data_IF_905361804052
#
_entry.id   IF_905361804052
#
_cell.length_a   1.000
_cell.length_b   1.000
_cell.length_c   1.000
_cell.angle_alpha   90.00
_cell.angle_beta   90.00
_cell.angle_gamma   90.00
#
_symmetry.space_group_name_H-M   'P 1'
#
loop_
_entity.id
_entity.type
_entity.pdbx_description
1 polymer ?
#
# COMPACT_ATOMS: atom_id res chain seq x y z
N UNK A 1 15.72 -25.12 21.02
CA UNK A 1 14.74 -25.15 21.77
C UNK A 1 13.40 -25.00 20.42
N UNK A 2 12.31 -26.03 20.85
CA UNK A 2 11.31 -25.76 20.18
C UNK A 2 10.20 -24.43 20.37
N UNK A 3 10.67 -23.65 19.31
CA UNK A 3 9.87 -21.99 19.14
C UNK A 3 8.33 -22.47 19.12
N UNK A 4 7.72 -21.70 19.91
CA UNK A 4 6.19 -21.87 19.86
C UNK A 4 5.76 -20.40 19.66
N UNK A 5 4.51 -20.35 18.86
CA UNK A 5 4.01 -18.95 18.27
C UNK A 5 2.11 -19.34 18.66
N UNK A 6 1.57 -18.13 18.64
CA UNK A 6 0.64 -18.08 19.54
C UNK A 6 -0.68 -17.59 18.31
N UNK A 7 -1.80 -18.03 18.24
CA UNK A 7 -2.78 -17.02 17.37
C UNK A 7 -4.19 -17.30 17.96
N UNK A 8 -4.80 -16.41 18.04
CA UNK A 8 -5.94 -16.02 18.61
C UNK A 8 -6.86 -15.89 17.91
N UNK A 9 -8.40 -16.74 18.22
CA UNK A 9 -9.27 -16.63 17.29
C UNK A 9 -10.08 -16.75 17.86
N UNK A 10 -11.41 -15.98 17.29
CA UNK A 10 -13.11 -16.64 17.88
C UNK A 10 -13.09 -17.93 17.39
N UNK A 11 -14.13 -18.46 18.25
CA UNK A 11 -14.88 -19.56 18.03
C UNK A 11 -16.05 -19.77 16.81
N UNK A 12 -16.38 -18.44 16.16
CA UNK A 12 -16.74 -18.60 15.03
C UNK A 12 -16.35 -18.61 14.41
N UNK A 13 -14.74 -18.16 14.07
CA UNK A 13 -13.56 -18.47 13.07
C UNK A 13 -13.47 -20.01 12.63
N UNK A 14 -13.13 -20.44 14.12
CA UNK A 14 -12.35 -22.07 14.19
C UNK A 14 -13.72 -22.83 13.65
N UNK A 15 -14.57 -22.80 14.05
CA UNK A 15 -15.54 -23.63 13.84
C UNK A 15 -17.11 -23.86 13.43
N UNK A 16 -17.15 -22.26 12.76
CA UNK A 16 -18.49 -21.48 12.60
C UNK A 16 -18.43 -21.07 10.82
N UNK A 17 -18.39 -20.07 10.71
CA UNK A 17 -18.32 -19.54 9.46
C UNK A 17 -17.21 -19.72 8.62
N UNK A 18 -16.06 -19.66 8.99
CA UNK A 18 -14.71 -19.72 8.10
C UNK A 18 -14.12 -21.18 8.17
N UNK A 19 -14.83 -22.21 9.29
CA UNK A 19 -14.18 -23.68 9.62
C UNK A 19 -13.15 -23.71 9.52
N UNK A 20 -12.39 -22.77 10.06
CA UNK A 20 -10.95 -22.71 9.84
C UNK A 20 -9.75 -24.05 10.77
N UNK A 21 -10.48 -24.42 11.63
CA UNK A 21 -9.32 -25.90 11.95
C UNK A 21 -9.64 -27.11 11.29
N UNK A 22 -11.10 -26.93 10.45
CA UNK A 22 -11.53 -27.99 9.44
C UNK A 22 -10.65 -28.18 7.96
N UNK A 23 -10.77 -26.80 7.90
CA UNK A 23 -9.66 -26.30 6.79
C UNK A 23 -8.53 -26.25 6.73
N UNK A 24 -7.53 -25.76 7.57
CA UNK A 24 -6.60 -25.88 8.14
C UNK A 24 -6.11 -24.77 7.49
N UNK A 25 -7.31 -23.71 7.98
CA UNK A 25 -6.72 -22.40 6.86
C UNK A 25 -6.38 -21.31 8.16
N UNK A 26 -5.35 -20.44 7.55
CA UNK A 26 -4.74 -18.98 8.02
C UNK A 26 -5.12 -18.09 6.68
N UNK A 27 -6.25 -16.87 7.08
CA UNK A 27 -6.19 -15.73 6.12
C UNK A 27 -5.60 -15.05 6.67
N UNK A 28 -4.91 -14.11 5.23
CA UNK A 28 -4.19 -12.72 5.28
C UNK A 28 -5.04 -11.96 4.83
N UNK A 29 -4.92 -10.75 5.84
CA UNK A 29 -5.95 -9.73 5.93
C UNK A 29 -5.05 -8.52 5.36
N UNK A 30 -5.47 -7.45 4.53
CA UNK A 30 -5.56 -6.63 3.50
C UNK A 30 -5.21 -5.21 4.76
N UNK A 31 -4.57 -4.50 4.80
CA UNK A 31 -3.95 -3.17 5.31
C UNK A 31 -5.25 -2.88 5.95
N UNK A 32 -6.06 -2.34 5.50
CA UNK A 32 -6.80 -1.54 5.94
C UNK A 32 -8.47 -2.31 6.81
N UNK A 33 -8.16 -3.35 7.19
CA UNK A 33 -8.48 -4.70 8.40
C UNK A 33 -7.67 -4.66 9.49
N UNK A 34 -6.58 -3.75 9.51
CA UNK A 34 -5.58 -3.90 10.84
C UNK A 34 -5.87 -2.35 11.58
N UNK A 35 -5.61 -3.25 13.15
CA UNK A 35 -6.08 -2.44 14.28
C UNK A 35 -5.84 -1.09 14.24
N UNK A 36 -4.81 -0.73 14.08
CA UNK A 36 -3.73 0.45 13.83
C UNK A 36 -3.67 1.59 12.97
N UNK A 37 -4.63 2.67 12.64
CA UNK A 37 -4.60 3.02 11.67
C UNK A 37 -3.05 3.84 11.11
N UNK A 38 -1.89 3.63 11.33
CA UNK A 38 -1.04 3.89 10.75
C UNK A 38 -0.17 2.45 10.09
N UNK A 39 -0.87 1.55 10.20
CA UNK A 39 -0.14 0.21 9.91
C UNK A 39 0.50 0.58 8.42
N UNK A 40 1.42 0.02 7.71
CA UNK A 40 1.61 0.30 6.32
C UNK A 40 1.51 1.98 5.63
N UNK A 41 1.64 2.65 7.28
CA UNK A 41 1.85 3.99 6.20
C UNK A 41 3.37 4.33 6.22
N UNK A 42 3.69 5.29 4.84
CA UNK A 42 4.94 5.73 4.22
C UNK A 42 5.45 6.82 4.06
N UNK A 43 6.09 7.40 4.87
CA UNK A 43 6.47 8.83 5.02
C UNK A 43 7.08 8.94 3.52
N UNK A 44 6.77 9.18 2.21
CA UNK A 44 7.44 9.21 0.73
C UNK A 44 7.42 10.77 0.70
N UNK A 45 9.01 11.07 -0.10
CA UNK A 45 9.12 11.96 -0.37
C UNK A 45 9.50 11.98 -1.85
N UNK A 46 9.75 12.87 -2.28
CA UNK A 46 10.28 13.05 -3.67
C UNK A 46 11.79 13.61 -3.99
N UNK A 47 12.67 13.30 -3.52
CA UNK A 47 14.35 13.93 -4.55
C UNK A 47 14.87 13.84 -5.67
N UNK A 48 15.05 14.73 -6.28
CA UNK A 48 15.90 14.15 -7.50
C UNK A 48 16.16 15.44 -8.53
N UNK A 49 17.15 15.35 -9.99
CA UNK A 49 17.17 16.05 -10.55
C UNK A 49 16.07 16.10 -11.60
N UNK A 50 16.58 16.97 -12.35
CA UNK A 50 15.52 17.66 -13.81
C UNK A 50 14.78 16.51 -14.14
N UNK A 51 15.37 15.37 -14.47
CA UNK A 51 14.87 14.73 -15.42
C UNK A 51 14.26 13.59 -14.95
N UNK A 52 14.34 13.38 -13.66
CA UNK A 52 13.25 12.02 -12.89
C UNK A 52 11.51 13.30 -12.30
N UNK A 53 12.14 14.54 -12.58
CA UNK A 53 10.95 15.52 -12.58
C UNK A 53 9.96 15.71 -13.51
N UNK A 54 10.75 16.25 -15.19
CA UNK A 54 10.52 16.20 -15.96
C UNK A 54 9.51 14.84 -16.76
N UNK A 55 9.74 13.84 -16.30
CA UNK A 55 9.30 12.63 -16.75
C UNK A 55 8.28 12.18 -15.48
N UNK A 56 8.49 12.63 -14.35
CA UNK A 56 7.08 12.91 -13.32
C UNK A 56 5.92 13.82 -14.14
N UNK A 57 6.17 14.58 -14.71
CA UNK A 57 5.17 15.65 -14.83
C UNK A 57 4.33 14.84 -16.53
N UNK A 58 5.39 14.30 -17.20
CA UNK A 58 4.82 13.60 -18.46
C UNK A 58 3.97 12.30 -18.65
N UNK A 59 4.72 11.75 -17.04
CA UNK A 59 3.41 10.18 -16.68
C UNK A 59 2.05 11.10 -16.05
N UNK A 60 2.18 12.11 -15.31
CA UNK A 60 1.19 12.71 -14.92
C UNK A 60 0.21 12.97 -16.12
N UNK A 61 0.84 13.61 -16.92
CA UNK A 61 0.08 14.14 -18.26
C UNK A 61 0.00 12.69 -18.95
N UNK A 62 0.42 11.64 -19.13
CA UNK A 62 0.11 10.61 -19.53
C UNK A 62 -1.16 9.81 -19.03
N UNK A 63 -1.06 10.00 -17.65
CA UNK A 63 -2.08 9.32 -16.97
C UNK A 63 -3.67 10.51 -17.08
N UNK A 64 -3.23 11.36 -17.18
CA UNK A 64 -4.41 12.53 -17.31
C UNK A 64 -4.81 12.23 -18.82
N UNK A 65 -4.24 12.56 -19.51
CA UNK A 65 -4.51 12.31 -21.24
C UNK A 65 -5.43 10.89 -21.30
N UNK A 66 -5.10 9.94 -20.57
CA UNK A 66 -5.95 8.42 -20.71
C UNK A 66 -7.46 8.65 -19.83
N UNK A 67 -7.43 8.94 -19.00
CA UNK A 67 -9.08 9.41 -18.29
C UNK A 67 -9.50 10.48 -18.91
N UNK A 68 -8.81 11.52 -20.04
CA UNK A 68 -9.94 12.52 -20.44
C UNK A 68 -10.29 11.63 -21.84
N UNK A 69 -9.59 10.77 -22.60
CA UNK A 69 -10.14 9.65 -23.58
C UNK A 69 -11.08 8.94 -23.19
N UNK A 70 -10.79 8.03 -22.20
CA UNK A 70 -12.19 7.44 -21.17
C UNK A 70 -13.17 8.25 -20.92
N UNK A 71 -12.79 9.75 -20.57
CA UNK A 71 -13.85 10.67 -20.36
C UNK A 71 -14.61 10.76 -21.25
N UNK A 72 -14.23 11.23 -22.84
CA UNK A 72 -14.47 11.59 -24.14
C UNK A 72 -15.55 10.42 -24.44
N UNK A 73 -14.88 8.87 -24.11
CA UNK A 73 -15.79 7.39 -24.39
C UNK A 73 -16.69 7.24 -23.96
N UNK A 74 -16.68 7.49 -22.62
CA UNK A 74 -17.80 6.60 -21.78
C UNK A 74 -19.16 7.90 -21.36
N UNK A 75 -18.70 9.15 -21.70
CA UNK A 75 -19.06 10.26 -21.09
C UNK A 75 -19.64 10.21 -19.46
N UNK A 76 -20.70 10.40 -19.00
CA UNK A 76 -20.97 9.83 -17.37
C UNK A 76 -21.65 8.34 -17.24
N UNK A 77 -21.90 8.16 -18.43
CA UNK A 77 -22.36 6.51 -18.69
C UNK A 77 -21.73 5.42 -17.96
N UNK A 78 -20.58 5.47 -17.68
CA UNK A 78 -19.51 4.13 -17.03
C UNK A 78 -18.34 5.18 -16.30
N UNK A 79 -19.02 4.71 -15.08
CA UNK A 79 -18.23 5.18 -14.15
C UNK A 79 -16.58 4.89 -14.17
N UNK A 80 -15.67 5.85 -14.15
CA UNK A 80 -14.33 5.57 -14.31
C UNK A 80 -13.95 6.10 -12.80
N UNK A 81 -13.17 5.09 -12.58
CA UNK A 81 -12.25 4.95 -10.94
C UNK A 81 -11.32 5.01 -10.87
N UNK A 82 -10.75 5.26 -9.52
CA UNK A 82 -9.10 5.02 -9.41
C UNK A 82 -8.36 3.90 -9.68
N UNK A 83 -8.93 3.14 -9.88
CA UNK A 83 -8.47 1.88 -10.64
C UNK A 83 -8.11 2.02 -12.27
N UNK A 84 -9.19 3.12 -13.22
CA UNK A 84 -8.96 3.16 -14.37
C UNK A 84 -7.41 4.10 -14.75
N UNK A 85 -7.05 4.62 -13.44
CA UNK A 85 -5.96 5.41 -14.08
C UNK A 85 -4.18 4.44 -13.72
N UNK A 86 -4.15 4.74 -15.80
CA UNK A 86 -2.66 3.94 -16.00
C UNK A 86 -1.43 3.93 -15.49
N UNK A 87 -1.51 3.93 -13.83
CA UNK A 87 -0.17 4.05 -13.68
C UNK A 87 1.16 3.52 -13.55
N UNK A 88 0.83 2.43 -14.31
CA UNK A 88 1.99 1.32 -14.71
C UNK A 88 2.05 1.81 -16.15
N UNK A 89 1.66 2.14 -16.67
CA UNK A 89 1.79 2.77 -18.81
C UNK A 89 2.98 3.59 -18.85
N UNK A 90 3.29 3.50 -19.94
CA UNK A 90 4.34 4.46 -20.65
C UNK A 90 4.03 4.38 -21.79
N UNK A 91 4.60 4.82 -22.98
CA UNK A 91 4.35 5.69 -24.39
C UNK A 91 4.48 4.52 -24.73
N UNK A 92 5.43 3.86 -24.82
CA UNK A 92 5.52 2.23 -25.71
C UNK A 92 4.13 1.10 -25.46
N UNK A 93 2.71 1.07 -24.55
CA UNK A 93 1.85 0.51 -24.49
C UNK A 93 1.06 1.29 -25.26
N UNK A 94 1.00 2.39 -25.75
CA UNK A 94 0.04 3.00 -26.70
C UNK A 94 -0.31 1.98 -27.89
N UNK A 95 -1.23 1.26 -27.99
CA UNK A 95 -1.93 0.81 -29.37
C UNK A 95 -1.52 1.41 -30.53
N UNK A 96 -1.40 2.30 -31.03
CA UNK A 96 -1.17 2.77 -32.73
C UNK A 96 0.05 4.02 -32.35
N UNK A 97 0.37 4.24 -34.05
CA UNK A 97 1.57 5.16 -34.07
C UNK A 97 0.83 6.65 -34.26
N UNK A 98 -0.09 6.63 -34.63
CA UNK A 98 -1.03 7.90 -34.53
C UNK A 98 -1.62 8.24 -33.19
N UNK A 99 -1.34 7.38 -31.91
CA UNK A 99 -1.90 7.92 -30.46
C UNK A 99 -0.53 7.80 -29.75
N UNK A 100 0.53 7.63 -30.47
CA UNK A 100 1.98 7.60 -30.36
C UNK A 100 2.42 9.36 -30.63
N UNK A 101 2.29 9.61 -31.56
CA UNK A 101 1.94 11.11 -32.56
C UNK A 101 0.90 11.91 -31.54
N UNK A 102 -0.34 11.84 -31.43
CA UNK A 102 -0.91 12.43 -30.93
C UNK A 102 -0.34 13.01 -28.97
N UNK A 103 -0.10 11.51 -28.36
CA UNK A 103 0.37 12.24 -27.32
C UNK A 103 2.02 13.02 -27.35
N UNK A 104 2.74 12.44 -28.36
CA UNK A 104 3.94 13.15 -28.64
C UNK A 104 3.28 14.93 -28.64
N UNK A 105 2.81 15.13 -29.59
CA UNK A 105 2.05 16.65 -29.66
C UNK A 105 1.82 17.45 -28.35
N UNK A 106 0.98 16.63 -27.66
CA UNK A 106 0.59 16.87 -26.08
C UNK A 106 1.76 17.50 -25.27
N UNK A 107 2.77 16.80 -24.79
CA UNK A 107 4.01 16.49 -24.68
C UNK A 107 4.45 17.69 -25.27
N UNK A 108 4.86 17.91 -26.09
CA UNK A 108 5.43 18.94 -26.60
C UNK A 108 4.76 20.06 -26.34
N UNK A 109 3.67 20.69 -26.45
CA UNK A 109 2.76 21.49 -26.40
C UNK A 109 3.26 22.00 -24.77
N UNK A 110 2.99 21.03 -24.08
CA UNK A 110 2.58 21.38 -22.34
C UNK A 110 4.14 21.78 -21.75
N UNK A 111 5.44 21.29 -22.45
CA UNK A 111 6.62 21.22 -22.35
C UNK A 111 7.45 22.47 -23.06
N UNK A 112 6.74 23.28 -23.72
CA UNK A 112 7.57 24.09 -24.80
C UNK A 112 7.01 25.76 -23.73
N UNK A 113 6.09 25.45 -22.61
CA UNK A 113 6.07 26.73 -21.29
C UNK A 113 7.35 26.95 -20.94
N UNK A 114 7.96 28.25 -21.24
CA UNK A 114 8.90 28.42 -19.96
C UNK A 114 9.01 28.61 -18.87
N UNK A 115 7.69 28.85 -18.23
CA UNK A 115 6.87 28.81 -16.71
C UNK A 115 7.00 27.70 -16.10
N UNK A 116 6.44 26.53 -16.90
CA UNK A 116 6.72 25.21 -16.45
C UNK A 116 8.31 24.40 -16.57
N UNK A 117 8.82 25.12 -16.99
CA UNK A 117 10.02 24.58 -17.25
C UNK A 117 10.59 25.30 -16.03
N UNK A 118 11.02 26.41 -16.11
CA UNK A 118 11.24 27.28 -14.54
C UNK A 118 10.71 26.53 -13.58
N UNK A 119 9.32 26.09 -13.55
CA UNK A 119 8.80 25.42 -12.28
C UNK A 119 9.11 24.21 -12.25
N UNK A 120 9.51 23.64 -12.49
CA UNK A 120 10.27 22.08 -12.78
C UNK A 120 11.60 22.20 -11.77
N UNK A 121 12.29 23.34 -12.88
CA UNK A 121 13.87 23.24 -12.32
C UNK A 121 14.18 23.83 -10.84
N UNK A 122 13.01 24.74 -10.31
CA UNK A 122 12.88 25.30 -9.13
C UNK A 122 12.64 23.97 -7.84
N UNK A 123 11.91 23.20 -8.67
CA UNK A 123 10.86 21.95 -7.61
C UNK A 123 12.58 20.92 -7.30
N UNK A 124 12.94 20.82 -8.77
CA UNK A 124 14.29 19.92 -8.79
C UNK A 124 15.52 20.14 -7.86
N UNK A 125 15.69 21.09 -7.35
CA UNK A 125 16.51 21.86 -6.06
C UNK A 125 16.38 21.11 -4.87
N UNK A 126 15.20 21.06 -4.22
CA UNK A 126 14.35 20.34 -3.23
C UNK A 126 13.71 18.95 -3.26
N UNK A 127 14.00 18.55 -1.79
CA UNK A 127 13.14 17.45 -1.34
C UNK A 127 11.75 17.81 -0.84
N UNK A 128 10.80 17.27 -1.53
CA UNK A 128 9.38 17.82 -1.72
C UNK A 128 8.34 17.05 -1.21
N UNK A 129 7.65 17.07 -0.56
CA UNK A 129 6.87 16.19 0.49
C UNK A 129 5.50 16.16 -0.38
N UNK A 130 4.51 14.66 -0.03
CA UNK A 130 3.20 14.70 -0.32
C UNK A 130 2.44 16.13 -0.76
N UNK A 131 2.10 16.84 -0.02
CA UNK A 131 1.13 18.06 0.11
C UNK A 131 1.73 18.97 -0.36
N UNK A 132 3.12 19.31 -0.59
CA UNK A 132 3.67 20.14 -1.52
C UNK A 132 4.08 19.71 -3.14
N UNK A 133 3.74 18.68 -3.53
CA UNK A 133 3.77 17.85 -4.66
C UNK A 133 1.95 18.08 -4.96
N UNK A 134 1.56 17.77 -4.30
CA UNK A 134 -0.40 18.60 -4.53
C UNK A 134 -0.36 19.82 -4.85
N UNK A 135 0.29 20.60 -4.17
CA UNK A 135 0.16 22.29 -4.45
C UNK A 135 0.33 22.26 -5.88
N UNK A 136 1.93 21.61 -6.17
CA UNK A 136 2.59 22.29 -7.57
C UNK A 136 1.19 20.91 -8.62
N UNK A 137 1.02 19.78 -8.18
CA UNK A 137 0.37 19.52 -9.63
C UNK A 137 -1.22 19.71 -9.68
N UNK A 138 -1.47 20.78 -8.88
CA UNK A 138 -2.88 21.46 -8.65
C UNK A 138 -2.67 22.86 -9.58
N UNK A 139 -1.52 23.52 -9.52
CA UNK A 139 -0.89 24.55 -10.15
C UNK A 139 -1.30 24.39 -11.65
N UNK A 140 -0.32 23.18 -11.60
CA UNK A 140 0.05 22.44 -13.36
C UNK A 140 -1.44 22.20 -14.06
N UNK A 141 -2.35 21.70 -13.10
CA UNK A 141 -3.74 20.60 -13.57
C UNK A 141 -4.53 21.09 -15.29
N UNK A 142 -4.45 22.51 -14.73
CA UNK A 142 -5.49 23.08 -15.86
C UNK A 142 -4.75 23.67 -17.19
N UNK A 143 -3.75 24.01 -16.98
CA UNK A 143 -2.50 23.85 -17.78
C UNK A 143 -2.12 22.49 -18.67
N UNK A 144 -2.18 21.54 -17.96
CA UNK A 144 -2.04 20.34 -19.08
C UNK A 144 -3.15 19.79 -19.40
N UNK A 145 -4.31 19.78 -19.02
CA UNK A 145 -5.69 20.05 -19.47
C UNK A 145 -5.88 20.99 -20.92
N UNK A 146 -5.55 21.84 -20.74
CA UNK A 146 -5.86 22.60 -22.00
C UNK A 146 -4.43 22.13 -22.98
N UNK A 147 -3.24 21.65 -22.28
CA UNK A 147 -2.43 21.26 -23.59
C UNK A 147 -3.05 19.95 -24.04
N UNK A 148 -3.78 18.64 -23.39
CA UNK A 148 -4.70 17.83 -23.65
C UNK A 148 -5.40 18.27 -24.94
N UNK A 149 -6.35 19.19 -24.60
CA UNK A 149 -7.68 19.32 -25.27
C UNK A 149 -7.27 20.53 -26.79
N UNK A 150 -6.38 20.98 -26.85
CA UNK A 150 -6.19 22.12 -27.61
C UNK A 150 -5.44 21.13 -28.47
N UNK A 151 -4.90 19.47 -28.22
CA UNK A 151 -4.71 18.24 -29.51
C UNK A 151 -5.62 18.15 -29.59
N UNK A 152 -6.47 17.68 -28.96
CA UNK A 152 -7.59 16.90 -29.28
C UNK A 152 -8.81 17.90 -30.26
N UNK A 153 -8.83 19.14 -29.92
CA UNK A 153 -9.52 20.25 -31.06
C UNK A 153 -8.80 19.79 -32.46
N UNK A 154 -7.05 20.34 -32.76
CA UNK A 154 -6.38 20.13 -33.93
C UNK A 154 -6.32 18.62 -34.75
N UNK A 155 -6.93 17.85 -33.89
CA UNK A 155 -6.84 16.31 -34.29
C UNK A 155 -8.19 16.06 -34.25
N UNK A 156 -9.60 16.87 -34.75
CA UNK A 156 -10.58 16.70 -34.61
C UNK A 156 -11.52 15.86 -34.15
N UNK A 157 -10.80 15.22 -32.16
CA UNK A 157 -11.39 14.60 -31.55
C UNK A 157 -12.82 14.95 -31.19
N UNK A 158 -12.36 16.43 -30.43
CA UNK A 158 -13.54 16.89 -30.00
C UNK A 158 -13.94 18.37 -30.88
N UNK A 159 -15.05 18.90 -30.57
CA UNK A 159 -15.89 20.25 -31.24
C UNK A 159 -14.59 21.20 -30.87
N UNK A 160 -14.67 21.87 -32.22
CA UNK A 160 -13.62 23.47 -31.64
C UNK A 160 -14.37 24.29 -30.51
N UNK A 161 -13.88 24.06 -29.17
CA UNK A 161 -14.54 25.33 -27.91
C UNK A 161 -14.04 26.62 -28.31
N UNK A 162 -15.22 27.52 -27.83
CA UNK A 162 -14.65 28.95 -27.83
C UNK A 162 -13.49 28.99 -27.51
N UNK A 163 -13.04 30.81 -27.55
CA UNK A 163 -12.01 31.55 -26.93
C UNK A 163 -12.12 31.04 -25.72
N UNK A 164 -11.51 30.84 -25.03
CA UNK A 164 -11.27 31.02 -23.21
C UNK A 164 -10.52 32.01 -23.27
N UNK A 165 -11.18 33.16 -22.37
CA UNK A 165 -10.03 34.19 -22.00
C UNK A 165 -9.19 34.13 -20.89
N UNK A 166 -9.64 32.85 -19.91
CA UNK A 166 -8.58 32.17 -18.59
C UNK A 166 -7.72 31.96 -19.35
N UNK A 167 -5.88 32.15 -18.87
CA UNK A 167 -4.77 32.10 -19.37
C UNK A 167 -4.79 30.66 -18.51
N UNK A 168 -4.51 29.90 -18.64
CA UNK A 168 -4.65 28.36 -18.20
C UNK A 168 -2.97 28.66 -17.19
N UNK A 169 -2.12 29.30 -17.69
CA UNK A 169 -0.34 29.49 -17.22
C UNK A 169 -0.63 30.17 -16.11
N UNK A 170 -1.65 31.25 -15.86
CA UNK A 170 -1.91 32.16 -14.91
C UNK A 170 -1.30 31.87 -13.77
N UNK A 171 -1.62 30.81 -13.39
CA UNK A 171 -1.28 30.14 -11.59
C UNK A 171 0.02 29.77 -11.37
N UNK A 172 1.06 29.30 -12.99
CA UNK A 172 2.26 29.16 -13.21
C UNK A 172 2.87 29.91 -12.51
N UNK A 173 2.54 31.37 -13.43
CA UNK A 173 2.74 32.53 -13.75
C UNK A 173 3.43 33.52 -12.17
N UNK A 174 2.11 33.75 -11.79
CA UNK A 174 1.68 34.05 -10.49
C UNK A 174 2.55 32.97 -9.55
N UNK A 175 3.09 32.16 -8.89
CA UNK A 175 3.31 31.66 -8.59
C UNK A 175 5.41 31.74 -8.58
N UNK A 176 5.48 31.79 -10.04
CA UNK A 176 7.20 32.40 -10.09
C UNK A 176 7.28 34.01 -9.42
N UNK A 177 6.40 34.68 -9.88
CA UNK A 177 6.42 36.03 -10.20
C UNK A 177 6.67 36.52 -8.72
N UNK A 178 5.87 36.00 -7.51
CA UNK A 178 5.22 36.22 -6.36
C UNK A 178 6.49 35.86 -5.33
N UNK A 179 7.79 35.82 -5.83
CA UNK A 179 9.15 35.20 -5.38
C UNK A 179 8.55 34.07 -4.20
N UNK A 180 8.01 33.33 -4.63
CA UNK A 180 7.24 32.33 -3.24
C UNK A 180 8.83 31.45 -3.06
N UNK A 181 9.29 31.07 -4.34
CA UNK A 181 10.29 30.01 -4.19
C UNK A 181 11.68 30.41 -3.02
N UNK A 182 11.77 31.97 -2.85
CA UNK A 182 12.79 32.67 -2.55
C UNK A 182 12.34 33.15 -1.31
N UNK A 183 10.76 33.33 -0.95
CA UNK A 183 10.65 33.07 0.63
C UNK A 183 10.15 32.13 1.34
N UNK A 184 10.51 30.88 0.58
CA UNK A 184 10.44 29.86 1.05
C UNK A 184 12.19 29.59 1.48
N UNK A 185 12.95 30.00 0.74
CA UNK A 185 14.42 29.78 0.93
C UNK A 185 15.04 30.73 1.66
N UNK A 186 14.73 32.05 1.37
CA UNK A 186 15.05 33.03 2.69
C UNK A 186 14.54 32.65 3.72
N UNK A 187 13.50 31.45 4.54
CA UNK A 187 13.50 31.07 5.56
C UNK A 187 13.96 30.29 6.05
N UNK A 188 14.99 29.27 4.62
CA UNK A 188 15.88 28.27 5.28
C UNK A 188 17.09 28.47 6.19
N UNK A 189 17.28 30.05 6.35
CA UNK A 189 18.70 30.69 6.71
C UNK A 189 18.59 30.54 8.46
N UNK A 190 17.58 30.24 8.96
CA UNK A 190 17.62 29.77 10.12
C UNK A 190 16.97 28.21 10.46
N UNK A 191 17.00 27.79 12.21
CA UNK A 191 17.36 26.29 12.56
C UNK A 191 16.29 25.71 11.66
N UNK A 192 17.15 24.34 10.59
CA UNK A 192 16.69 23.68 9.69
C UNK A 192 15.20 23.30 9.99
N UNK A 193 15.02 22.23 11.33
CA UNK A 193 13.93 21.67 11.35
C UNK A 193 12.59 22.11 11.51
N UNK A 194 12.71 23.52 12.70
CA UNK A 194 11.57 24.70 12.62
C UNK A 194 10.96 24.88 11.21
N UNK A 195 12.06 25.21 10.09
CA UNK A 195 11.62 25.75 8.47
C UNK A 195 10.63 24.24 8.28
N UNK A 196 11.11 23.50 7.95
CA UNK A 196 10.80 21.84 7.70
C UNK A 196 8.98 22.02 8.03
N UNK A 197 8.90 22.02 9.34
CA UNK A 197 7.71 22.08 9.99
C UNK A 197 7.02 23.65 9.22
N UNK A 198 7.32 24.41 9.32
CA UNK A 198 6.46 25.51 8.65
C UNK A 198 6.20 25.76 7.41
N UNK A 199 7.10 24.67 6.56
CA UNK A 199 7.07 24.37 5.13
C UNK A 199 5.78 23.35 4.73
N UNK A 200 5.99 22.19 5.53
CA UNK A 200 4.88 21.60 5.59
C UNK A 200 3.51 21.90 6.33
N UNK A 201 3.33 22.88 7.03
CA UNK A 201 1.95 23.14 7.52
C UNK A 201 1.70 24.71 6.87
N UNK A 202 2.29 25.41 6.13
CA UNK A 202 1.99 26.05 5.09
C UNK A 202 0.95 25.13 3.70
N UNK A 203 1.44 24.12 3.04
CA UNK A 203 0.95 23.46 2.18
C UNK A 203 -0.22 22.50 2.61
N UNK A 204 0.06 21.79 4.27
CA UNK A 204 -1.37 21.26 4.47
C UNK A 204 -2.20 22.06 4.74
N UNK A 205 -1.86 23.65 5.05
CA UNK A 205 -2.90 24.68 4.96
C UNK A 205 -3.45 24.82 3.71
N UNK A 206 -3.04 24.99 2.82
CA UNK A 206 -3.50 25.18 1.52
C UNK A 206 -4.17 23.98 0.99
N UNK A 207 -4.04 22.53 1.43
CA UNK A 207 -5.01 21.37 0.76
C UNK A 207 -6.45 21.34 2.11
N UNK A 208 -6.37 22.33 3.01
CA UNK A 208 -7.26 21.94 3.96
C UNK A 208 -8.47 22.87 3.35
N UNK A 209 -7.93 24.11 2.87
CA UNK A 209 -8.20 25.44 2.35
C UNK A 209 -9.44 24.55 1.04
N UNK A 210 -8.43 24.50 0.32
CA UNK A 210 -9.10 23.25 -1.05
C UNK A 210 -9.83 22.67 -0.95
N UNK A 211 -9.87 21.46 0.37
CA UNK A 211 -11.01 20.49 0.19
C UNK A 211 -11.97 21.37 0.87
N UNK A 212 -12.07 22.41 1.80
CA UNK A 212 -13.27 23.21 2.19
C UNK A 212 -13.89 24.26 1.09
N UNK A 213 -13.23 24.29 -0.15
CA UNK A 213 -13.68 25.18 -0.94
C UNK A 213 -14.44 24.32 -2.18
N UNK A 214 -13.27 23.25 -2.35
CA UNK A 214 -14.74 21.89 -3.21
C UNK A 214 -15.93 20.85 -2.15
N UNK A 215 -15.98 21.28 -1.14
CA UNK A 215 -16.86 20.49 -0.52
C UNK A 215 -18.19 21.92 -0.28
N UNK A 216 -17.86 23.12 -0.30
CA UNK A 216 -18.36 24.24 -0.22
C UNK A 216 -19.58 24.51 -1.35
N UNK A 217 -17.96 24.12 -2.83
CA UNK A 217 -18.84 23.98 -4.17
C UNK A 217 -20.02 23.06 -4.44
N UNK A 218 -19.33 21.95 -4.07
CA UNK A 218 -20.68 20.86 -4.04
C UNK A 218 -21.72 21.07 -3.49
N UNK A 219 -21.57 21.31 -1.46
CA UNK A 219 -22.84 22.48 -1.37
C UNK A 219 -23.58 22.85 -2.13
N UNK A 220 -23.28 23.81 -2.38
CA UNK A 220 -23.87 24.83 -3.20
C UNK A 220 -24.15 24.65 -4.66
N UNK A 221 -24.34 22.82 -4.90
CA UNK A 221 -24.20 22.81 -6.45
C UNK A 221 -23.60 23.68 -7.77
N UNK A 222 -22.07 23.86 -7.16
CA UNK A 222 -21.58 24.39 -8.66
C UNK A 222 -20.72 23.26 -8.79
N UNK A 223 -20.56 22.43 -8.50
CA UNK A 223 -19.73 20.67 -8.90
C UNK A 223 -21.14 20.04 -8.82
N UNK A 224 -21.90 19.42 -10.25
CA UNK A 224 -22.65 18.61 -10.04
C UNK A 224 -21.83 17.37 -9.65
N UNK A 225 -22.41 16.89 -8.73
CA UNK A 225 -22.03 15.49 -8.26
C UNK A 225 -22.70 14.28 -9.13
N UNK A 226 -23.41 14.32 -10.19
CA UNK A 226 -24.34 13.28 -10.69
C UNK A 226 -22.91 13.37 -12.09
N UNK A 227 -22.12 14.28 -12.18
CA UNK A 227 -20.84 14.07 -13.41
C UNK A 227 -19.74 13.74 -12.81
N UNK A 228 -19.69 12.74 -12.36
CA UNK A 228 -18.87 12.08 -11.44
C UNK A 228 -17.49 12.08 -12.54
N UNK A 229 -17.38 11.64 -13.48
CA UNK A 229 -16.10 11.62 -14.28
C UNK A 229 -15.63 12.72 -14.67
N UNK A 230 -16.30 13.66 -15.09
CA UNK A 230 -15.61 15.05 -15.09
C UNK A 230 -15.53 15.63 -13.96
N UNK A 231 -15.58 15.60 -12.58
CA UNK A 231 -15.72 16.02 -11.33
C UNK A 231 -14.17 15.05 -11.15
N UNK A 232 -14.08 13.58 -11.40
CA UNK A 232 -12.80 12.88 -11.54
C UNK A 232 -11.43 13.61 -12.48
N UNK A 233 -11.93 13.62 -13.45
CA UNK A 233 -10.91 14.74 -14.29
C UNK A 233 -10.20 16.05 -13.82
N UNK A 234 -11.39 17.12 -13.70
CA UNK A 234 -11.39 18.20 -13.36
C UNK A 234 -10.81 18.86 -12.13
N UNK A 235 -10.93 17.84 -10.84
CA UNK A 235 -11.01 17.88 -9.15
C UNK A 235 -10.52 17.24 -8.85
N UNK A 236 -10.41 15.85 -8.94
CA UNK A 236 -10.05 15.00 -8.04
C UNK A 236 -9.10 14.59 -8.44
N UNK A 237 -8.48 14.44 -10.36
CA UNK A 237 -7.65 13.43 -10.85
C UNK A 237 -6.08 13.75 -9.78
N UNK A 238 -5.72 15.25 -9.34
CA UNK A 238 -4.46 15.27 -8.87
C UNK A 238 -3.98 14.32 -7.58
N UNK A 239 -5.45 14.54 -6.78
CA UNK A 239 -5.40 13.59 -5.35
C UNK A 239 -5.20 12.38 -5.64
N UNK A 240 -6.32 11.82 -6.81
CA UNK A 240 -6.31 10.40 -7.01
C UNK A 240 -4.61 9.94 -7.23
N UNK A 241 -4.36 10.74 -8.27
CA UNK A 241 -2.98 10.60 -9.08
C UNK A 241 -1.90 10.10 -7.89
N UNK A 242 -2.00 11.20 -7.06
CA UNK A 242 -0.84 11.23 -5.82
C UNK A 242 -1.06 9.79 -4.78
N UNK A 243 -2.39 9.58 -5.02
CA UNK A 243 -2.49 8.39 -3.69
C UNK A 243 -2.86 7.61 -4.36
N UNK A 244 -2.25 7.23 -5.62
CA UNK A 244 -1.82 5.62 -6.32
C UNK A 244 -0.37 5.79 -6.69
N UNK A 245 0.32 6.44 -6.89
CA UNK A 245 2.11 6.64 -7.05
C UNK A 245 2.39 5.88 -6.37
N UNK A 246 1.99 5.53 -4.65
CA UNK A 246 2.88 4.30 -4.38
C UNK A 246 2.68 2.75 -4.53
N UNK A 247 1.51 3.03 -5.51
CA UNK A 247 1.79 1.44 -6.25
C UNK A 247 3.45 1.26 -7.11
N UNK A 248 3.51 1.96 -7.31
CA UNK A 248 5.05 2.15 -8.47
C UNK A 248 6.37 1.48 -7.44
N UNK A 249 5.71 2.20 -6.11
CA UNK A 249 6.72 1.33 -5.17
C UNK A 249 6.80 0.76 -4.48
N UNK A 250 6.20 -0.01 -4.31
CA UNK A 250 5.46 -0.79 -3.65
C UNK A 250 4.67 -1.87 -3.60
N UNK A 251 4.63 -3.68 -3.87
CA UNK A 251 3.45 -4.22 -4.08
C UNK A 251 2.64 -4.36 -3.02
N UNK A 252 0.73 -4.44 -3.11
CA UNK A 252 -0.01 -4.49 -2.27
C UNK A 252 1.00 -5.97 -1.28
N UNK A 253 0.28 -5.89 0.13
CA UNK A 253 0.67 -6.80 0.48
C UNK A 253 -0.66 -7.01 1.85
N UNK A 254 -0.44 -8.57 1.95
CA UNK A 254 -1.43 -8.75 3.50
C UNK A 254 -0.69 -9.69 4.38
N UNK A 255 -1.44 -10.05 5.34
CA UNK A 255 -0.59 -10.21 6.36
C UNK A 255 -1.35 -11.24 7.92
N UNK A 256 -0.79 -12.28 8.09
CA UNK A 256 -1.69 -12.93 9.04
C UNK A 256 -0.71 -12.54 10.49
N UNK A 257 -1.17 -12.49 11.55
CA UNK A 257 -0.76 -11.74 13.35
C UNK A 257 -0.54 -13.05 13.73
N UNK A 258 0.39 -13.12 14.67
CA UNK A 258 0.51 -14.29 15.67
C UNK A 258 1.55 -13.28 16.93
N UNK A 259 1.43 -13.85 18.40
CA UNK A 259 1.89 -13.34 19.18
C UNK A 259 3.00 -14.58 19.68
N UNK A 260 4.13 -13.75 20.72
CA UNK A 260 5.10 -14.35 20.99
C UNK A 260 4.34 -15.43 22.62
N UNK A 261 3.86 -14.96 23.03
CA UNK A 261 3.28 -14.85 24.22
C UNK A 261 1.73 -14.75 24.00
N UNK A 262 0.62 -15.61 24.97
CA UNK A 262 -0.73 -15.49 25.59
C UNK A 262 -1.23 -14.75 26.85
N UNK A 263 -0.08 -14.55 27.67
CA UNK A 263 -0.64 -14.02 29.07
C UNK A 263 -0.80 -12.70 29.01
N UNK A 264 -1.18 -11.98 28.13
CA UNK A 264 -1.80 -10.67 28.42
C UNK A 264 -3.44 -10.61 28.52
N UNK A 265 -4.23 -9.95 29.22
CA UNK A 265 -5.57 -9.75 28.93
C UNK A 265 -6.07 -9.17 27.87
N UNK A 266 -5.38 -7.84 27.76
CA UNK A 266 -6.27 -7.22 26.59
C UNK A 266 -6.04 -8.06 25.35
N UNK A 267 -4.94 -8.40 24.67
CA UNK A 267 -5.15 -9.93 23.80
C UNK A 267 -6.43 -10.78 23.85
N UNK A 268 -6.46 -11.51 25.12
CA UNK A 268 -7.58 -12.37 24.94
C UNK A 268 -8.91 -11.42 24.78
N UNK A 269 -9.08 -10.46 25.05
CA UNK A 269 -10.05 -9.21 24.73
C UNK A 269 -10.35 -8.86 23.87
N UNK A 270 -9.04 -8.73 22.63
CA UNK A 270 -9.70 -8.27 21.51
C UNK A 270 -9.86 -9.68 20.54
N UNK A 271 -8.59 -10.14 20.40
CA UNK A 271 -8.62 -11.41 20.02
C UNK A 271 -9.16 -12.82 20.17
N UNK A 272 -8.62 -12.67 21.35
CA UNK A 272 -9.60 -13.77 21.69
C UNK A 272 -11.26 -13.92 22.06
N UNK A 273 -11.68 -12.91 21.19
CA UNK A 273 -13.74 -12.43 21.39
C UNK A 273 -13.98 -12.54 22.73
N UNK A 274 -13.55 -11.25 23.67
CA UNK A 274 -13.84 -11.31 24.92
C UNK A 274 -13.62 -12.56 25.69
N UNK A 275 -12.63 -13.21 25.55
CA UNK A 275 -11.66 -14.22 26.36
C UNK A 275 -13.39 -15.98 26.13
N UNK A 276 -14.03 -15.36 24.73
CA UNK A 276 -14.41 -16.41 24.41
C UNK A 276 -13.83 -17.65 23.46
N UNK A 277 -12.90 -17.20 22.77
CA UNK A 277 -12.52 -17.72 21.80
C UNK A 277 -11.18 -18.85 22.10
N UNK A 278 -10.56 -19.02 21.32
CA UNK A 278 -9.48 -20.16 22.08
C UNK A 278 -8.35 -19.37 21.24
N UNK A 279 -6.89 -19.76 21.83
CA UNK A 279 -5.39 -19.46 21.29
C UNK A 279 -4.74 -20.69 20.62
N UNK A 280 -4.29 -20.48 19.22
CA UNK A 280 -3.80 -22.32 18.66
C UNK A 280 -2.21 -22.02 18.91
N UNK A 281 -1.82 -22.88 19.50
CA UNK A 281 -0.20 -22.68 19.39
C UNK A 281 0.83 -23.77 18.38
N UNK A 282 1.02 -22.41 17.59
CA UNK A 282 1.97 -23.40 16.67
C UNK A 282 3.61 -23.37 16.74
N UNK A 283 3.88 -24.67 16.28
CA UNK A 283 5.36 -25.04 16.25
C UNK A 283 5.94 -24.38 14.77
N UNK A 284 6.87 -23.77 15.04
CA UNK A 284 7.62 -23.05 13.94
C UNK A 284 8.71 -23.64 14.04
N UNK A 285 9.49 -23.64 12.67
CA UNK A 285 10.95 -23.69 12.32
C UNK A 285 11.83 -22.99 12.32
N UNK A 286 12.95 -23.50 12.70
CA UNK A 286 14.20 -21.72 12.90
C UNK A 286 15.58 -22.48 12.73
N UNK A 287 15.85 -21.86 11.08
CA UNK A 287 16.88 -21.73 10.54
C UNK A 287 17.84 -20.74 10.69
N UNK A 288 18.91 -20.63 10.71
CA UNK A 288 19.55 -19.49 10.72
C UNK A 288 19.51 -18.11 11.73
N UNK A 289 18.45 -17.99 12.69
CA UNK A 289 17.89 -16.86 13.75
C UNK A 289 16.73 -16.45 12.68
N UNK A 290 16.13 -17.30 11.64
CA UNK A 290 15.01 -17.06 10.74
C UNK A 290 13.94 -17.99 11.67
N UNK A 291 13.03 -17.70 11.96
CA UNK A 291 11.36 -18.05 12.48
C UNK A 291 10.83 -18.29 11.06
N UNK A 292 10.35 -19.37 11.24
CA UNK A 292 9.20 -19.34 9.77
C UNK A 292 7.89 -20.65 9.91
N UNK A 293 6.67 -20.53 9.48
CA UNK A 293 6.04 -21.49 8.97
C UNK A 293 5.55 -21.97 7.28
N UNK A 294 5.66 -23.45 7.12
CA UNK A 294 5.27 -23.69 5.92
C UNK A 294 3.94 -23.35 5.58
N UNK A 295 3.41 -23.13 4.37
CA UNK A 295 2.03 -22.72 4.30
C UNK A 295 1.93 -22.93 2.51
N UNK A 296 0.55 -23.96 2.61
CA UNK A 296 0.57 -23.97 0.86
C UNK A 296 -0.59 -23.20 1.15
N UNK A 297 0.01 -22.72 -0.62
CA UNK A 297 -0.17 -21.76 -1.60
C UNK A 297 -0.06 -21.91 -2.83
N UNK A 298 -0.58 -20.68 -3.33
CA UNK A 298 -0.57 -20.30 -4.81
C UNK A 298 0.75 -19.48 -5.28
N UNK A 299 1.67 -20.76 -5.76
CA UNK A 299 3.44 -20.65 -5.57
C UNK A 299 3.70 -20.46 -7.16
N UNK A 300 2.82 -20.88 -8.81
CA UNK A 300 3.12 -20.57 -9.32
C UNK A 300 1.93 -20.56 -10.97
N UNK A 301 2.09 -20.40 -12.04
CA UNK A 301 1.13 -20.69 -13.01
C UNK A 301 2.01 -21.56 -14.13
N UNK A 302 0.90 -22.59 -14.49
CA UNK A 302 1.61 -23.60 -15.65
C UNK A 302 0.58 -23.31 -16.66
N UNK A 303 0.84 -23.43 -18.29
CA UNK A 303 0.31 -22.97 -19.08
C UNK A 303 -0.91 -24.03 -19.19
N UNK A 304 -0.48 -25.75 -19.08
CA UNK A 304 -1.66 -26.63 -19.26
C UNK A 304 -2.22 -26.69 -18.00
N UNK A 305 -2.19 -26.25 -17.03
CA UNK A 305 -2.46 -26.75 -15.36
C UNK A 305 -3.06 -26.04 -14.26
N UNK A 306 -2.78 -24.32 -14.82
CA UNK A 306 -3.62 -23.31 -14.42
C UNK A 306 -2.08 -22.63 -13.46
N UNK A 307 -3.27 -22.31 -12.12
CA UNK A 307 -2.36 -22.11 -10.89
C UNK A 307 -1.93 -23.40 -10.46
N UNK A 308 -0.36 -22.82 -9.97
CA UNK A 308 0.36 -24.45 -9.06
C UNK A 308 0.18 -23.80 -7.86
N UNK A 309 -0.23 -24.97 -6.87
CA UNK A 309 -0.12 -24.53 -5.04
C UNK A 309 1.02 -25.79 -4.78
N UNK A 310 1.61 -25.17 -3.42
CA UNK A 310 2.92 -25.99 -2.95
C UNK A 310 3.34 -25.36 -1.99
N UNK A 311 3.76 -25.70 -0.42
CA UNK A 311 4.47 -25.61 0.25
C UNK A 311 5.20 -24.57 0.35
N UNK A 312 4.84 -23.66 0.81
CA UNK A 312 6.32 -22.24 0.60
C UNK A 312 6.67 -21.71 2.37
N UNK A 313 7.94 -21.72 2.51
CA UNK A 313 7.98 -21.10 4.07
C UNK A 313 7.90 -19.53 4.00
N UNK A 314 7.20 -19.30 4.80
CA UNK A 314 6.92 -17.99 5.53
C UNK A 314 7.72 -17.51 6.64
N UNK A 315 8.44 -16.87 6.40
CA UNK A 315 9.32 -15.88 7.80
C UNK A 315 8.17 -15.07 8.60
N UNK A 316 8.59 -15.18 9.79
CA UNK A 316 7.98 -14.10 10.64
C UNK A 316 8.28 -12.85 10.86
N UNK A 317 8.65 -11.93 10.96
CA UNK A 317 8.90 -10.41 11.05
C UNK A 317 8.40 -10.13 12.08
N UNK A 318 9.21 -9.71 13.58
CA UNK A 318 8.45 -9.06 15.28
C UNK A 318 7.97 -7.63 14.49
N UNK A 319 7.14 -7.26 15.12
CA UNK A 319 6.60 -6.10 15.18
C UNK A 319 7.78 -4.98 15.72
N UNK A 320 8.30 -3.76 15.22
CA UNK A 320 8.89 -3.28 15.61
C UNK A 320 7.75 -1.99 16.29
N UNK A 321 7.95 -1.40 17.63
CA UNK A 321 6.89 -0.31 18.22
C UNK A 321 7.65 0.87 18.99
N UNK A 322 8.96 0.93 18.54
CA UNK A 322 9.59 2.43 18.83
C UNK A 322 10.19 3.00 17.34
N UNK A 323 10.90 2.63 16.62
CA UNK A 323 11.47 3.08 15.58
C UNK A 323 10.20 3.25 14.39
N UNK A 324 9.52 4.67 15.05
CA UNK A 324 8.72 5.26 14.03
C UNK A 324 9.13 5.02 12.35
N UNK A 325 7.92 5.65 11.56
CA UNK A 325 8.21 4.87 9.70
C UNK A 325 9.43 5.90 9.30
N UNK A 326 9.94 5.20 8.61
CA UNK A 326 11.80 5.28 7.96
C UNK A 326 10.65 6.13 6.72
N UNK A 327 11.96 7.20 5.99
CA UNK A 327 11.46 8.22 4.89
C UNK A 327 11.35 6.73 4.09
N UNK A 328 10.90 7.14 2.64
CA UNK A 328 11.27 6.68 1.05
C UNK A 328 11.11 7.64 -0.10
N UNK A 329 12.33 7.63 -0.68
CA UNK A 329 12.83 8.34 -1.76
C UNK A 329 12.05 7.73 -2.95
N UNK A 330 10.76 8.42 -3.74
CA UNK A 330 9.97 7.99 -4.27
C UNK A 330 10.58 7.63 -5.52
N UNK A 331 11.70 8.67 -6.20
CA UNK A 331 12.49 8.14 -7.37
C UNK A 331 13.21 7.13 -7.35
N UNK A 332 13.50 6.84 -6.18
CA UNK A 332 14.52 5.65 -6.25
C UNK A 332 14.20 3.80 -5.51
N UNK A 333 12.88 4.05 -5.60
CA UNK A 333 12.55 3.49 -4.47
C UNK A 333 11.08 2.42 -6.24
N UNK A 334 11.03 2.74 -7.09
CA UNK A 334 10.17 2.32 -8.14
C UNK A 334 10.43 1.32 -8.64
N UNK A 335 10.01 0.30 -7.53
CA UNK A 335 10.57 -1.51 -7.25
C UNK A 335 9.57 -2.27 -8.29
N UNK A 336 8.55 -2.27 -8.78
CA UNK A 336 7.20 -2.36 -9.64
C UNK A 336 7.29 -2.30 -11.19
N UNK A 337 8.18 -1.73 -11.73
CA UNK A 337 8.53 -1.32 -12.92
C UNK A 337 9.58 -2.41 -13.44
N UNK A 338 9.68 -3.35 -14.71
CA UNK A 338 10.87 -4.11 -14.69
C UNK A 338 12.07 -2.68 -14.89
N UNK A 339 13.23 -2.77 -15.08
CA UNK A 339 13.78 -2.32 -15.34
C UNK A 339 14.21 -1.71 -16.54
N UNK A 340 14.13 -2.18 -17.91
CA UNK A 340 13.97 -1.64 -19.24
C UNK A 340 12.87 -0.44 -19.06
N UNK A 341 11.27 -0.59 -18.62
CA UNK A 341 10.66 -0.16 -18.23
C UNK A 341 10.66 1.74 -17.41
N UNK A 342 11.65 1.00 -16.12
CA UNK A 342 12.37 1.62 -15.64
C UNK A 342 12.86 2.78 -15.72
N UNK A 343 14.03 2.37 -17.09
CA UNK A 343 15.00 3.25 -17.50
C UNK A 343 14.69 4.32 -18.70
N UNK A 344 13.49 3.72 -19.56
CA UNK A 344 12.78 4.14 -20.58
C UNK A 344 11.93 5.33 -19.99
N UNK A 345 11.06 5.53 -18.57
CA UNK A 345 9.99 5.61 -18.35
C UNK A 345 10.48 6.62 -17.23
N UNK A 346 11.17 7.20 -16.59
CA UNK A 346 11.86 7.85 -15.31
C UNK A 346 13.37 8.33 -15.19
N UNK A 347 14.13 7.38 -15.58
CA UNK A 347 15.84 7.61 -15.77
C UNK A 347 16.33 7.84 -16.63
N UNK A 348 15.65 8.32 -17.91
CA UNK A 348 16.23 8.77 -18.86
C UNK A 348 15.01 9.87 -19.48
N UNK A 349 15.85 11.08 -20.11
CA UNK A 349 15.60 11.64 -20.94
C UNK A 349 16.68 12.67 -21.63
N UNK A 350 16.19 12.46 -23.04
CA UNK A 350 16.92 13.01 -24.14
C UNK A 350 18.76 12.53 -24.24
N UNK A 351 18.56 10.96 -23.89
CA UNK A 351 19.42 9.98 -23.82
C UNK A 351 20.37 10.42 -22.51
N UNK A 352 20.49 11.43 -21.58
CA UNK A 352 20.72 11.20 -20.14
C UNK A 352 20.13 10.65 -19.06
N UNK A 353 21.27 10.23 -18.32
CA UNK A 353 20.78 9.02 -17.19
C UNK A 353 20.33 9.91 -16.25
N UNK A 354 19.76 10.07 -14.97
CA UNK A 354 18.94 10.51 -13.81
C UNK A 354 20.68 10.00 -12.82
N UNK A 355 20.65 10.95 -11.95
CA UNK A 355 21.28 10.46 -10.74
C UNK A 355 20.42 9.68 -9.74
N UNK A 356 19.63 9.22 -9.80
CA UNK A 356 18.32 8.41 -9.16
C UNK A 356 18.93 7.25 -9.96
N UNK A 357 19.46 6.90 -10.77
CA UNK A 357 19.64 5.60 -11.19
C UNK A 357 20.60 5.25 -10.68
N UNK A 358 21.27 6.10 -10.12
CA UNK A 358 23.02 5.51 -9.67
C UNK A 358 23.11 4.46 -8.69
N UNK A 359 22.46 4.41 -7.78
CA UNK A 359 22.40 3.02 -6.76
C UNK A 359 21.82 1.36 -7.43
N UNK A 360 21.21 1.59 -8.64
CA UNK A 360 20.62 0.38 -9.36
C UNK A 360 21.59 0.58 -10.38
N UNK A 361 22.15 1.25 -10.86
CA UNK A 361 23.53 0.90 -12.05
C UNK A 361 24.58 0.50 -11.43
N UNK A 362 25.01 1.06 -9.92
CA UNK A 362 26.20 0.20 -9.35
C UNK A 362 25.95 -1.09 -9.02
N UNK A 363 25.02 -1.27 -8.34
CA UNK A 363 24.27 -2.88 -8.17
C UNK A 363 23.03 -3.07 -8.14
N UNK A 364 22.21 -3.81 -8.74
CA UNK A 364 20.97 -4.17 -9.01
C UNK A 364 20.94 -4.96 -7.42
N UNK A 365 21.60 -5.73 -7.13
CA UNK A 365 20.62 -6.17 -6.62
C UNK A 365 21.26 -5.58 -4.70
N UNK A 366 22.39 -5.14 -4.44
CA UNK A 366 21.97 -4.38 -3.11
C UNK A 366 20.59 -2.73 -3.09
N UNK A 367 20.63 -2.47 -4.68
CA UNK A 367 19.18 -1.81 -4.66
C UNK A 367 17.98 -2.22 -4.55
N UNK A 368 18.01 -4.17 -4.81
CA UNK A 368 17.10 -4.91 -4.80
C UNK A 368 16.57 -5.47 -3.18
N UNK A 369 18.11 -5.65 -2.39
CA UNK A 369 18.12 -5.80 -0.78
C UNK A 369 17.66 -4.68 -0.14
N UNK A 370 17.88 -3.54 -0.41
CA UNK A 370 17.64 -2.16 -0.07
C UNK A 370 15.83 -1.94 0.01
N UNK A 371 15.32 -1.92 -0.90
CA UNK A 371 14.07 -2.30 -1.45
C UNK A 371 13.38 -3.18 -0.63
N UNK A 372 13.93 -4.42 -0.64
CA UNK A 372 13.15 -5.25 0.26
C UNK A 372 13.02 -4.91 1.97
N UNK A 373 14.60 -4.67 2.43
CA UNK A 373 14.27 -4.00 3.72
C UNK A 373 13.59 -2.63 3.81
N UNK A 374 13.17 -1.80 3.17
CA UNK A 374 12.25 -0.93 3.24
C UNK A 374 11.09 -1.18 3.58
N UNK A 375 10.77 -2.30 2.65
CA UNK A 375 9.34 -2.83 2.49
C UNK A 375 8.58 -3.64 3.40
N UNK A 376 10.20 -4.02 4.08
CA UNK A 376 9.49 -5.06 5.44
C UNK A 376 9.40 -4.35 6.67
N UNK A 377 9.86 -3.22 6.61
CA UNK A 377 10.64 -2.33 7.55
C UNK A 377 8.97 -1.82 8.12
N UNK A 378 8.25 -0.90 6.57
CA UNK A 378 7.22 -0.38 7.16
C UNK A 378 6.75 -0.94 6.99
N UNK A 379 6.03 -2.10 7.21
CA UNK A 379 4.36 -2.86 6.89
C UNK A 379 4.87 -3.70 8.23
N UNK A 380 6.04 -3.76 9.25
CA UNK A 380 6.11 -4.32 10.74
C UNK A 380 6.43 -3.40 11.69
N UNK A 381 5.79 -1.74 11.57
CA UNK A 381 5.81 -0.89 12.32
C UNK A 381 4.27 -0.64 13.10
N UNK A 382 4.31 -0.65 14.27
CA UNK A 382 2.70 0.07 14.80
C UNK A 382 3.37 0.61 16.02
N UNK A 383 2.22 1.85 16.13
CA UNK A 383 2.05 2.25 17.71
C UNK A 383 2.02 1.51 18.35
N UNK A 384 3.06 2.74 19.94
CA UNK A 384 3.27 2.18 21.04
C UNK A 384 2.57 1.26 21.99
N UNK A 385 1.39 1.95 21.65
CA UNK A 385 -0.11 1.53 22.24
C UNK A 385 -0.30 0.14 22.03
N UNK A 386 0.06 -0.56 21.48
CA UNK A 386 -0.20 -1.80 20.82
C UNK A 386 1.17 -2.73 21.11
N UNK A 387 2.11 -2.29 21.84
CA UNK A 387 3.77 -3.19 21.62
C UNK A 387 3.13 -4.29 22.99
N UNK A 388 1.85 -4.24 23.78
CA UNK A 388 1.44 -5.36 24.43
C UNK A 388 1.12 -6.51 23.85
N UNK A 389 0.90 -6.85 22.85
CA UNK A 389 0.42 -8.12 21.89
C UNK A 389 1.90 -8.76 21.37
N UNK A 390 2.81 -8.43 21.21
CA UNK A 390 4.35 -9.04 21.34
C UNK A 390 4.07 -9.71 19.76
N UNK A 391 3.66 -8.73 18.75
CA UNK A 391 2.91 -9.39 17.95
C UNK A 391 4.05 -9.36 16.81
N UNK A 392 3.89 -11.02 16.26
CA UNK A 392 4.76 -11.30 14.50
C UNK A 392 3.96 -11.32 13.55
N UNK A 393 4.20 -10.83 12.41
CA UNK A 393 3.62 -11.02 11.53
C UNK A 393 4.31 -12.56 9.74
N UNK A 394 2.92 -13.22 9.74
CA UNK A 394 3.82 -13.20 8.20
C UNK A 394 3.34 -12.91 7.48
N UNK A 395 4.01 -12.67 5.90
CA UNK A 395 3.74 -11.16 4.80
C UNK A 395 3.11 -12.28 3.62
N UNK A 396 2.57 -11.86 3.08
CA UNK A 396 2.21 -11.76 1.60
C UNK A 396 2.49 -10.79 1.04
N UNK A 397 3.05 -10.75 -0.33
CA UNK A 397 2.96 -9.76 -1.30
C UNK A 397 2.61 -9.80 -2.63
N UNK A 398 1.84 -8.96 -3.44
CA UNK A 398 1.72 -9.16 -4.87
C UNK A 398 2.36 -8.90 -5.57
N UNK A 399 3.83 -9.60 -5.70
CA UNK A 399 4.78 -9.23 -6.65
C UNK A 399 5.04 -9.92 -7.67
N UNK A 400 4.84 -11.20 -7.92
CA UNK A 400 5.07 -11.96 -9.12
C UNK A 400 3.63 -13.01 -9.31
N UNK A 401 2.33 -13.04 -7.88
CA UNK A 401 1.31 -13.57 -7.92
C UNK A 401 0.79 -12.81 -7.15
N UNK A 402 -0.52 -12.39 -8.27
CA UNK A 402 -2.23 -11.78 -7.73
C UNK A 402 -2.38 -12.38 -6.09
N UNK A 403 -2.90 -11.60 -5.13
CA UNK A 403 -3.60 -11.99 -4.13
C UNK A 403 -4.50 -11.17 -3.51
N UNK A 404 -4.46 -10.22 -4.91
CA UNK A 404 -5.72 -9.18 -4.99
C UNK A 404 -7.13 -9.54 -4.29
N UNK A 405 -7.70 -11.21 -4.38
CA UNK A 405 -9.29 -12.22 -4.30
C UNK A 405 -8.37 -12.14 -2.48
N UNK A 406 -9.61 -12.42 -2.32
CA UNK A 406 -10.10 -12.29 -0.88
C UNK A 406 -9.66 -14.43 -0.89
N UNK A 407 -10.07 -15.06 -1.92
CA UNK A 407 -9.64 -16.28 -1.80
C UNK A 407 -8.18 -17.18 -2.13
N UNK A 408 -7.66 -15.98 -3.01
CA UNK A 408 -6.21 -16.85 -2.63
C UNK A 408 -5.58 -16.41 -1.71
N UNK A 409 -5.92 -15.47 -0.47
CA UNK A 409 -5.31 -14.94 0.85
C UNK A 409 -6.02 -15.73 1.95
N UNK A 410 -6.36 -17.03 1.42
CA UNK A 410 -6.29 -18.15 2.54
C UNK A 410 -5.61 -19.43 2.21
N UNK A 411 -4.83 -19.23 3.30
CA UNK A 411 -3.00 -20.55 3.22
C UNK A 411 -3.48 -21.24 3.94
N UNK A 412 -3.37 -22.53 3.89
CA UNK A 412 -2.79 -24.08 4.16
C UNK A 412 -2.08 -24.31 5.13
N UNK A 413 -2.16 -24.46 6.42
CA UNK A 413 -1.00 -25.04 7.25
C UNK A 413 -0.81 -26.25 6.83
N UNK A 414 0.06 -27.04 7.06
CA UNK A 414 0.54 -28.18 7.74
C UNK A 414 -0.50 -28.71 9.29
N UNK A 415 -1.04 -29.43 9.33
CA UNK A 415 -1.36 -29.99 10.69
C UNK A 415 -0.83 -29.96 11.81
N UNK A 416 0.42 -30.90 11.27
CA UNK A 416 1.89 -31.00 12.05
C UNK A 416 2.30 -29.81 12.90
N UNK A 417 2.21 -28.41 12.12
CA UNK A 417 2.77 -27.70 12.90
C UNK A 417 1.67 -26.93 13.84
N UNK A 418 0.50 -27.22 14.10
CA UNK A 418 -0.42 -27.05 15.41
C UNK A 418 -0.44 -27.95 16.33
N UNK A 419 0.02 -27.44 17.65
CA UNK A 419 0.93 -28.33 18.62
C UNK A 419 0.02 -28.48 19.80
N UNK A 420 -1.28 -27.15 19.72
CA UNK A 420 -2.39 -27.23 20.65
C UNK A 420 -3.02 -26.01 20.92
N UNK A 421 -4.30 -26.24 21.80
CA UNK A 421 -5.28 -25.29 21.46
C UNK A 421 -5.18 -24.75 23.48
N UNK A 422 -5.17 -23.58 23.25
CA UNK A 422 -6.24 -23.09 24.59
C UNK A 422 -7.19 -22.62 24.41
N UNK A 423 -8.28 -23.20 25.47
CA UNK A 423 -9.50 -22.48 25.24
C UNK A 423 -9.43 -21.01 26.52
N UNK A 424 -9.95 -20.38 26.07
CA UNK A 424 -10.03 -19.11 26.80
C UNK A 424 -10.89 -19.18 27.35
N UNK A 425 -11.20 -18.40 28.68
CA UNK A 425 -11.69 -18.19 30.65
C UNK A 425 -12.73 -18.56 30.57
N UNK A 426 -13.77 -17.93 29.39
CA UNK A 426 -15.26 -17.90 28.80
C UNK A 426 -15.69 -18.83 27.94
N UNK A 427 -14.97 -19.50 27.45
CA UNK A 427 -15.29 -20.51 26.31
C UNK A 427 -16.19 -21.75 26.78
N UNK A 428 -17.50 -21.68 25.74
CA UNK A 428 -18.27 -22.93 26.30
C UNK A 428 -18.01 -24.00 26.26
N UNK A 429 -18.94 -24.99 26.99
CA UNK A 429 -18.28 -26.57 27.03
C UNK A 429 -18.39 -26.81 25.38
N UNK A 430 -20.05 -26.71 25.26
CA UNK A 430 -20.34 -27.08 23.60
C UNK A 430 -18.86 -26.70 22.52
N UNK A 431 -18.71 -25.84 22.74
CA UNK A 431 -17.93 -25.47 21.71
C UNK A 431 -16.42 -26.06 21.91
N UNK A 432 -16.18 -26.08 22.66
CA UNK A 432 -14.53 -27.06 23.50
C UNK A 432 -15.01 -28.64 22.33
N UNK A 433 -16.31 -28.71 23.17
CA UNK A 433 -16.52 -30.13 22.55
C UNK A 433 -16.03 -30.89 21.36
N UNK A 434 -16.73 -29.41 20.58
CA UNK A 434 -17.25 -29.17 18.76
C UNK A 434 -15.74 -29.51 18.24
N UNK A 435 -14.53 -28.45 19.00
CA UNK A 435 -13.06 -28.06 19.02
C UNK A 435 -12.31 -29.31 18.91
N UNK A 436 -12.83 -30.09 20.16
CA UNK A 436 -11.71 -31.32 20.38
C UNK A 436 -12.54 -32.49 19.52
N UNK A 437 -13.40 -32.35 18.94
CA UNK A 437 -14.05 -33.30 17.81
C UNK A 437 -12.99 -33.67 16.51
N UNK A 438 -12.82 -32.26 16.03
CA UNK A 438 -12.58 -31.85 15.10
C UNK A 438 -10.89 -32.34 14.86
N UNK A 439 -10.41 -31.76 16.05
CA UNK A 439 -8.76 -32.19 16.33
C UNK A 439 -8.45 -33.24 16.41
N UNK A 440 -9.35 -34.48 17.30
CA UNK A 440 -9.42 -35.71 17.37
C UNK A 440 -9.48 -36.52 15.82
N UNK A 441 -10.47 -36.27 14.70
CA UNK A 441 -10.54 -36.45 13.38
C UNK A 441 -8.82 -35.99 12.55
N UNK A 442 -8.92 -34.64 13.07
CA UNK A 442 -7.61 -34.46 12.24
C UNK A 442 -6.01 -35.61 12.96
N UNK A 443 -5.89 -35.57 14.12
CA UNK A 443 -5.09 -36.50 14.90
C UNK A 443 -5.00 -37.76 14.29
N UNK A 444 -6.34 -38.33 13.80
CA UNK A 444 -5.97 -39.33 13.47
C UNK A 444 -6.07 -39.69 11.94
N UNK A 445 -6.31 -38.54 11.09
CA UNK A 445 -6.19 -38.28 9.54
C UNK A 445 -4.26 -38.29 9.35
N UNK A 446 -3.83 -38.00 10.31
CA UNK A 446 -2.27 -37.42 10.13
C UNK A 446 -1.46 -38.68 11.35
N UNK A 447 -2.41 -39.17 11.86
CA UNK A 447 -1.16 -40.70 12.43
C UNK A 447 -1.02 -40.00 13.80
N UNK A 448 -1.52 -38.87 14.17
CA UNK A 448 -0.94 -38.18 15.55
C UNK A 448 -1.64 -38.69 16.93
N UNK A 449 -0.81 -38.53 17.76
CA UNK A 449 -1.34 -39.00 19.54
C UNK A 449 -1.05 -38.01 20.19
N UNK A 450 -0.22 -37.21 20.24
CA UNK A 450 0.29 -36.03 21.12
C UNK A 450 -0.16 -34.71 20.93
N UNK A 451 -1.61 -34.47 20.68
CA UNK A 451 -1.93 -33.03 20.39
C UNK A 451 -2.34 -32.72 22.07
N UNK A 452 -2.48 -31.53 22.34
CA UNK A 452 -2.68 -31.27 23.46
C UNK A 452 -4.00 -30.02 23.81
N UNK A 453 -4.89 -30.32 25.03
CA UNK A 453 -5.37 -29.03 25.04
C UNK A 453 -5.15 -28.68 26.64
N UNK A 454 -4.93 -27.05 26.71
CA UNK A 454 -5.26 -26.27 27.79
C UNK A 454 -6.36 -25.30 28.33
N UNK A 455 -6.70 -24.95 29.30
CA UNK A 455 -7.80 -24.19 29.93
C UNK A 455 -6.62 -22.66 30.28
N UNK A 456 -7.17 -21.41 29.75
CA UNK A 456 -7.09 -20.50 30.43
C UNK A 456 -7.61 -20.15 31.80
N UNK A 457 -6.72 -19.41 32.32
CA UNK A 457 -7.00 -19.22 33.96
C UNK A 457 -6.30 -17.52 34.15
N UNK A 458 -6.73 -16.78 34.83
CA UNK A 458 -6.43 -15.46 35.75
C UNK A 458 -5.86 -16.15 36.93
N UNK A 459 -4.16 -15.88 36.84
CA UNK A 459 -3.13 -16.39 37.95
C UNK A 459 -3.35 -14.90 39.15
N UNK A 460 -4.13 -14.98 39.97
CA UNK A 460 -4.06 -13.55 41.33
C UNK A 460 -2.35 -13.68 41.98
N UNK A 461 -1.68 -14.24 41.77
CA UNK A 461 0.14 -14.19 42.21
C UNK A 461 0.32 -13.40 41.07
N UNK A 462 0.39 -13.81 39.46
CA UNK A 462 1.28 -13.39 38.78
C UNK A 462 0.54 -12.01 38.09
N UNK A 463 -0.59 -11.72 38.07
CA UNK A 463 -2.16 -10.81 37.84
C UNK A 463 -2.16 -10.78 36.29
N UNK A 464 -1.95 -11.96 35.41
CA UNK A 464 -1.87 -12.26 34.35
C UNK A 464 -2.84 -13.39 33.58
N UNK A 465 -2.87 -13.51 32.37
CA UNK A 465 -3.46 -14.99 32.05
C UNK A 465 -2.84 -15.79 32.02
N UNK A 466 -2.83 -17.18 32.18
CA UNK A 466 -1.83 -18.54 32.70
C UNK A 466 -2.71 -19.39 31.79
N UNK A 467 -2.36 -20.58 31.77
CA UNK A 467 -3.32 -21.39 31.19
C UNK A 467 -2.35 -23.02 31.92
N UNK A 468 -3.24 -23.81 32.26
CA UNK A 468 -2.37 -25.44 32.56
C UNK A 468 -3.15 -26.44 31.17
N UNK A 469 -2.43 -27.58 31.37
CA UNK A 469 -2.72 -28.63 30.29
C UNK A 469 -4.09 -29.29 31.01
N UNK A 470 -4.38 -30.01 30.04
CA UNK A 470 -5.98 -30.61 30.35
C UNK A 470 -5.20 -32.02 29.97
N UNK A 471 -4.24 -32.22 31.19
CA UNK A 471 -3.83 -33.63 31.05
C UNK A 471 -4.79 -35.22 30.90
N UNK A 472 -6.00 -35.17 31.50
CA UNK A 472 -6.72 -36.18 31.65
C UNK A 472 -7.56 -36.26 30.58
N UNK A 473 -7.43 -35.72 29.49
CA UNK A 473 -8.23 -35.58 28.52
C UNK A 473 -7.41 -36.27 27.19
N UNK A 474 -7.79 -37.54 27.04
CA UNK A 474 -7.11 -38.71 25.75
C UNK A 474 -7.96 -38.26 24.76
N UNK A 475 -7.23 -37.68 23.27
CA UNK A 475 -8.10 -38.07 22.16
C UNK A 475 -8.03 -39.58 21.60
N UNK A 476 -9.09 -39.95 21.47
CA UNK A 476 -9.33 -41.68 21.16
C UNK A 476 -9.28 -42.02 19.25
#
# INVERSE_FOLDING_TARGET
MKKEIYRFRSINSLIGEFNELETQSIFFAAPENLNDPMEGFRDIYWNGDIIVWRNLFKHYLLCLEQVCSLLLISGEKQTISIQDIPIFSNEEDYPTQQYKELFTNISTHFFSSDYLSRLIEAISKRTIRRDELSFYLKTVHYFALESIFSQYEKNALIPQRGTNDFDTEKPIIDLLEQNFFSLMDDKISSNVDDNKRKINALFSAFLHTNSQIDLINRYNGIIDDNTKNKNLVFFEFVEKYISILEKLIYPEWYTACFMSECYNSSVWGHYGNNHTGACLIFKIESEDNNNSLSLKRKNGYSSTSGHTYGFVKHKFYPIDYKNGYGEIDFFRMLGRLPIPKLNSTWYTLDGEISICADDMLKSEDKWRESYWNNFYRDITIKTKDWEYENEHRLILSSSLIDFSESKDRVLIYDFNSLQGIIFGIKTKIEDKIKIMKVIENKCRENGRADFKFYQAYYSPKNKQIEHFEMTLLTLA
#
